data_IF_949440367701
#
_entry.id   IF_949440367701
#
_cell.length_a   1.000
_cell.length_b   1.000
_cell.length_c   1.000
_cell.angle_alpha   90.00
_cell.angle_beta   90.00
_cell.angle_gamma   90.00
#
_symmetry.space_group_name_H-M   'P 1'
#
loop_
_entity.id
_entity.type
_entity.pdbx_description
1 polymer ?
#
# COMPACT_ATOMS: atom_id res chain seq x y z
N UNK A 1 -4.33 13.64 -13.69
CA UNK A 1 -4.26 15.08 -13.17
C UNK A 1 -5.08 15.24 -12.05
N UNK A 2 -4.39 15.93 -11.04
CA UNK A 2 -4.62 16.17 -9.63
C UNK A 2 -6.02 17.11 -9.57
N UNK A 3 -7.22 16.84 -8.91
CA UNK A 3 -8.57 17.80 -8.88
C UNK A 3 -7.84 18.86 -8.21
N UNK A 4 -9.06 19.92 -8.80
CA UNK A 4 -8.34 21.14 -8.53
C UNK A 4 -8.38 21.58 -7.20
N UNK A 5 -9.28 20.89 -6.19
CA UNK A 5 -9.92 20.85 -4.63
C UNK A 5 -8.77 20.29 -4.07
N UNK A 6 -7.70 20.48 -4.53
CA UNK A 6 -5.90 19.72 -3.97
C UNK A 6 -5.09 20.67 -4.11
N UNK A 7 -5.13 21.37 -4.84
CA UNK A 7 -4.14 22.33 -5.14
C UNK A 7 -3.35 23.08 -4.14
N UNK A 8 -4.14 23.24 -3.05
CA UNK A 8 -3.32 23.57 -1.89
C UNK A 8 -2.18 22.88 -1.12
N UNK A 9 -2.75 21.64 -1.10
CA UNK A 9 -1.66 19.79 -0.57
C UNK A 9 -0.67 20.28 -1.44
N UNK A 10 -0.77 20.90 -2.34
CA UNK A 10 1.01 21.38 -3.20
C UNK A 10 1.51 22.16 -2.25
N UNK A 11 0.98 22.97 -1.81
CA UNK A 11 1.77 24.07 -1.34
C UNK A 11 2.32 23.54 0.21
N UNK A 12 2.04 22.31 1.01
CA UNK A 12 3.07 21.98 1.75
C UNK A 12 3.97 21.37 1.32
N UNK A 13 5.03 21.24 2.16
CA UNK A 13 6.36 20.53 2.03
C UNK A 13 6.24 19.23 1.81
N UNK A 14 7.12 18.43 1.32
CA UNK A 14 7.15 17.01 1.11
C UNK A 14 6.93 16.07 2.48
N UNK A 15 7.61 16.56 3.51
CA UNK A 15 7.52 16.23 4.62
C UNK A 15 6.22 16.14 5.64
N UNK A 16 5.48 17.26 5.50
CA UNK A 16 4.30 17.58 5.79
C UNK A 16 2.82 17.14 4.63
N UNK A 17 3.29 16.43 3.33
CA UNK A 17 2.38 15.78 2.78
C UNK A 17 2.21 14.57 3.13
N UNK A 18 3.58 13.69 3.76
CA UNK A 18 3.85 12.76 3.63
C UNK A 18 2.65 12.50 5.03
N UNK A 19 3.12 13.13 6.46
CA UNK A 19 2.40 13.52 7.75
C UNK A 19 0.87 13.13 6.82
N UNK A 20 0.39 14.03 6.41
CA UNK A 20 -1.19 14.49 5.69
C UNK A 20 -1.25 13.12 5.17
N UNK A 21 -0.75 12.03 4.45
CA UNK A 21 -0.54 10.69 3.87
C UNK A 21 -0.90 10.00 5.10
N UNK A 22 -0.24 9.97 6.14
CA UNK A 22 -0.53 9.38 6.91
C UNK A 22 -1.53 9.73 8.00
N UNK A 23 -1.83 10.67 8.16
CA UNK A 23 -3.06 10.97 8.80
C UNK A 23 -4.39 10.89 8.02
N UNK A 24 -4.57 10.57 6.68
CA UNK A 24 -5.45 10.13 6.26
C UNK A 24 -5.47 9.06 6.02
N UNK A 25 -4.77 8.12 6.15
CA UNK A 25 -4.54 6.83 5.92
C UNK A 25 -4.91 5.93 7.30
N UNK A 26 -4.71 6.96 8.39
CA UNK A 26 -5.32 6.53 9.79
C UNK A 26 -6.37 7.00 10.53
N UNK A 27 -6.93 7.37 9.64
CA UNK A 27 -8.66 7.72 9.66
C UNK A 27 -9.28 6.77 8.93
N UNK A 28 -9.23 6.02 8.73
CA UNK A 28 -9.89 5.13 7.61
C UNK A 28 -9.52 3.95 8.52
N UNK A 29 -11.06 3.22 8.40
CA UNK A 29 -11.42 1.86 9.06
C UNK A 29 -11.72 1.03 8.21
N UNK A 30 -11.65 -0.70 8.84
CA UNK A 30 -11.89 -1.66 7.56
C UNK A 30 -13.05 -1.99 7.21
N UNK A 31 -14.30 -0.95 7.84
CA UNK A 31 -15.84 -0.73 7.51
C UNK A 31 -15.52 0.14 6.36
N UNK A 32 -15.04 1.39 5.97
CA UNK A 32 -14.89 2.41 4.84
C UNK A 32 -14.90 1.92 3.76
N UNK A 33 -14.09 0.59 3.91
CA UNK A 33 -13.49 0.14 2.59
C UNK A 33 -13.28 -1.58 2.22
N UNK A 34 -14.54 -2.00 2.89
CA UNK A 34 -14.76 -3.70 2.78
C UNK A 34 -14.52 -4.66 1.41
N UNK A 35 -13.56 -5.51 2.05
CA UNK A 35 -13.20 -6.30 1.15
C UNK A 35 -14.32 -7.49 0.79
N UNK A 36 -14.17 -6.98 -0.73
CA UNK A 36 -14.97 -8.32 -1.26
C UNK A 36 -15.25 -9.66 -1.20
N UNK A 37 -15.79 -10.92 -1.71
CA UNK A 37 -15.33 -12.19 -1.01
C UNK A 37 -14.51 -12.43 -1.81
N UNK A 38 -14.62 -12.26 -3.03
CA UNK A 38 -13.31 -12.78 -4.19
C UNK A 38 -12.01 -12.17 -3.34
N UNK A 39 -11.87 -10.91 -3.04
CA UNK A 39 -10.65 -10.45 -2.43
C UNK A 39 -9.96 -11.43 -1.46
N UNK A 40 -11.30 -11.68 -0.22
CA UNK A 40 -10.73 -12.29 0.85
C UNK A 40 -10.59 -13.59 0.62
N UNK A 41 -11.05 -14.81 -0.40
CA UNK A 41 -10.62 -15.92 -0.28
C UNK A 41 -8.99 -15.93 -1.40
N UNK A 42 -8.82 -14.79 -2.16
CA UNK A 42 -7.68 -14.51 -2.68
C UNK A 42 -6.39 -14.30 -1.21
N UNK A 43 -6.64 -13.37 -0.72
CA UNK A 43 -5.81 -13.53 0.58
C UNK A 43 -5.66 -14.65 1.24
N UNK A 44 -6.78 -15.53 1.60
CA UNK A 44 -6.45 -16.93 2.60
C UNK A 44 -5.60 -17.89 1.60
N UNK A 45 -5.73 -17.73 0.03
CA UNK A 45 -5.35 -18.85 -0.70
C UNK A 45 -3.60 -18.62 -0.66
N UNK A 46 -3.50 -17.32 -0.94
CA UNK A 46 -1.69 -16.98 -0.59
C UNK A 46 -1.30 -17.09 0.51
N UNK A 47 -2.12 -16.75 1.71
CA UNK A 47 -1.62 -17.10 2.88
C UNK A 47 -1.32 -18.50 3.38
N UNK A 48 -2.26 -19.58 2.69
CA UNK A 48 -2.14 -20.89 3.09
C UNK A 48 -0.62 -21.27 2.23
N UNK A 49 -0.81 -21.02 0.70
CA UNK A 49 0.22 -20.91 -0.02
C UNK A 49 2.02 -20.91 0.65
N UNK A 50 1.61 -19.47 1.55
CA UNK A 50 3.10 -18.96 1.95
C UNK A 50 3.28 -19.96 3.33
N UNK A 51 2.44 -20.29 4.21
CA UNK A 51 2.24 -21.34 4.87
C UNK A 51 3.05 -22.42 4.56
N UNK A 52 2.78 -22.91 3.90
CA UNK A 52 3.06 -24.44 3.18
C UNK A 52 4.59 -24.18 2.50
N UNK A 53 4.55 -23.12 1.92
CA UNK A 53 6.23 -22.97 1.46
C UNK A 53 6.61 -21.85 1.94
N UNK A 54 7.37 -21.23 3.13
CA UNK A 54 7.65 -19.86 3.53
C UNK A 54 9.14 -19.60 2.47
N UNK A 55 9.79 -20.25 2.23
CA UNK A 55 10.39 -20.05 0.77
C UNK A 55 10.24 -19.01 -0.15
N UNK A 56 8.88 -19.37 -0.24
CA UNK A 56 8.19 -18.29 -1.64
C UNK A 56 7.88 -16.74 -1.30
N UNK A 57 7.99 -16.40 -0.09
CA UNK A 57 8.23 -15.06 -0.12
C UNK A 57 9.44 -14.40 -0.67
N UNK A 58 9.40 -13.13 -0.48
CA UNK A 58 10.84 -12.40 -0.61
C UNK A 58 10.93 -11.54 0.82
N UNK A 59 12.29 -11.50 0.35
CA UNK A 59 12.20 -10.19 1.44
C UNK A 59 11.75 -8.82 1.11
N UNK A 60 11.71 -7.82 2.44
CA UNK A 60 11.31 -6.88 1.74
C UNK A 60 12.99 -5.99 1.00
N UNK A 61 13.70 -6.60 1.80
CA UNK A 61 15.07 -5.94 0.86
C UNK A 61 15.45 -6.77 -0.91
N UNK A 62 15.15 -7.46 -1.28
CA UNK A 62 14.76 -8.06 -2.72
C UNK A 62 13.83 -7.87 -3.48
N UNK A 63 12.37 -7.24 -2.43
CA UNK A 63 11.62 -5.87 -3.63
C UNK A 63 11.49 -5.08 -3.46
N UNK A 64 11.87 -4.66 -2.82
CA UNK A 64 13.19 -2.92 -2.89
C UNK A 64 14.09 -2.80 -3.79
N UNK A 65 14.88 -3.96 -3.67
CA UNK A 65 15.73 -3.67 -4.78
C UNK A 65 15.20 -3.89 -6.43
N UNK A 66 14.45 -4.83 -6.44
CA UNK A 66 13.88 -5.09 -7.43
C UNK A 66 12.64 -3.96 -8.20
N UNK A 67 12.38 -2.86 -7.33
CA UNK A 67 11.71 -1.78 -7.55
C UNK A 67 12.58 -0.62 -8.40
N UNK A 68 13.87 -0.40 -7.57
CA UNK A 68 14.72 0.17 -7.73
C UNK A 68 15.69 -0.02 -8.73
N UNK A 69 16.00 -0.92 -9.36
CA UNK A 69 16.69 -1.49 -10.37
C UNK A 69 15.91 -1.76 -11.39
N UNK A 70 14.53 -1.57 -11.56
CA UNK A 70 13.21 -1.03 -12.43
C UNK A 70 13.11 0.42 -12.58
N UNK A 71 13.37 1.38 -11.52
CA UNK A 71 12.65 2.49 -12.14
C UNK A 71 13.80 3.76 -11.58
N UNK A 72 15.38 3.13 -11.15
CA UNK A 72 16.33 4.26 -10.76
C UNK A 72 16.95 4.60 -12.24
#
# INVERSE_FOLDING_TARGET
>A
MLNAEYADLLKLSPSERLLLVQDLWDSLNEEDIPLTDSQKQELDRRKAAFQANPSSGRSWEEVQRRIIDRHG
#
